data_IF_363295661781
#
_entry.id   IF_363295661781
#
_cell.length_a   1.000
_cell.length_b   1.000
_cell.length_c   1.000
_cell.angle_alpha   90.00
_cell.angle_beta   90.00
_cell.angle_gamma   90.00
#
_symmetry.space_group_name_H-M   'P 1'
#
loop_
_entity.id
_entity.type
_entity.pdbx_description
1 polymer ?
#
# COMPACT_ATOMS: atom_id res chain seq x y z
N UNK A 1 -4.33 -48.58 0.19
CA UNK A 1 -5.48 -49.62 -0.72
C UNK A 1 -6.78 -48.23 -0.93
N UNK A 2 -6.82 -47.39 0.48
CA UNK A 2 -8.05 -46.18 -0.47
C UNK A 2 -7.62 -45.32 -1.55
N UNK A 3 -6.23 -44.92 -1.46
CA UNK A 3 -6.10 -44.14 -2.67
C UNK A 3 -6.13 -44.88 -4.43
N UNK A 4 -6.38 -46.14 -4.55
CA UNK A 4 -6.24 -46.69 -5.41
C UNK A 4 -7.41 -47.32 -5.91
N UNK A 5 -8.52 -46.84 -4.84
CA UNK A 5 -10.25 -47.57 -4.86
C UNK A 5 -10.75 -45.58 -5.23
N UNK A 6 -10.01 -45.09 -4.92
CA UNK A 6 -10.60 -43.30 -5.48
C UNK A 6 -10.08 -42.74 -6.49
N UNK A 7 -8.90 -43.15 -7.27
CA UNK A 7 -7.96 -43.44 -8.57
C UNK A 7 -9.20 -43.38 -9.25
N UNK A 8 -9.77 -44.96 -9.21
CA UNK A 8 -10.49 -45.61 -10.30
C UNK A 8 -11.98 -45.14 -10.60
N UNK A 9 -12.45 -44.76 -9.43
CA UNK A 9 -13.62 -43.99 -9.04
C UNK A 9 -13.86 -42.97 -10.09
N UNK A 10 -12.41 -42.08 -9.92
CA UNK A 10 -12.26 -40.89 -10.36
C UNK A 10 -11.96 -40.97 -12.23
N UNK A 11 -11.76 -42.02 -12.25
CA UNK A 11 -11.70 -42.65 -13.99
C UNK A 11 -13.05 -42.90 -14.87
N UNK A 12 -13.94 -43.11 -13.65
CA UNK A 12 -15.11 -43.30 -14.16
C UNK A 12 -16.34 -42.40 -14.07
N UNK A 13 -16.20 -41.19 -13.63
CA UNK A 13 -16.62 -40.01 -13.60
C UNK A 13 -15.59 -38.62 -13.75
N UNK A 14 -15.86 -38.90 -15.17
CA UNK A 14 -14.88 -37.29 -15.94
C UNK A 14 -15.47 -36.26 -15.19
N UNK A 15 -16.44 -36.23 -14.59
CA UNK A 15 -16.65 -34.54 -14.42
C UNK A 15 -16.76 -34.73 -12.76
N UNK A 16 -16.38 -35.81 -11.90
CA UNK A 16 -16.37 -34.95 -11.20
C UNK A 16 -14.84 -34.25 -10.39
N UNK A 17 -15.47 -33.37 -9.62
CA UNK A 17 -14.00 -32.66 -9.00
C UNK A 17 -13.08 -33.62 -8.22
N UNK A 18 -12.01 -34.10 -8.68
CA UNK A 18 -10.54 -34.51 -8.52
C UNK A 18 -10.25 -33.89 -6.98
N UNK A 19 -10.68 -34.58 -5.87
CA UNK A 19 -10.36 -34.08 -4.19
C UNK A 19 -9.05 -34.29 -4.67
N UNK A 20 -7.77 -33.23 -5.01
CA UNK A 20 -6.60 -33.33 -4.39
C UNK A 20 -5.65 -32.47 -5.11
N UNK A 21 -6.28 -31.59 -6.19
CA UNK A 21 -5.36 -30.57 -7.16
C UNK A 21 -6.32 -29.50 -7.39
N UNK A 22 -5.55 -28.54 -6.20
CA UNK A 22 -6.57 -27.08 -6.30
C UNK A 22 -6.02 -26.20 -7.13
N UNK A 23 -5.25 -27.05 -8.46
CA UNK A 23 -4.34 -26.09 -8.96
C UNK A 23 -4.76 -26.99 -10.87
N UNK A 24 -5.99 -27.28 -10.78
CA UNK A 24 -6.67 -27.88 -12.32
C UNK A 24 -6.06 -27.16 -13.42
N UNK A 25 -5.23 -26.08 -13.39
CA UNK A 25 -5.09 -25.15 -14.49
C UNK A 25 -3.25 -25.13 -14.45
N UNK A 26 -2.67 -25.19 -15.40
CA UNK A 26 -1.08 -24.81 -15.79
C UNK A 26 -0.86 -23.77 -14.98
N UNK A 27 0.41 -23.14 -13.96
CA UNK A 27 0.90 -21.65 -13.93
C UNK A 27 1.07 -21.51 -15.11
N UNK A 28 1.51 -22.05 -16.18
CA UNK A 28 2.14 -21.90 -17.52
C UNK A 28 1.16 -20.79 -18.20
N UNK A 29 -0.26 -21.28 -17.73
CA UNK A 29 -1.85 -20.41 -18.60
C UNK A 29 -1.63 -19.60 -17.44
N UNK A 30 -1.72 -19.68 -16.50
CA UNK A 30 -2.19 -18.60 -15.50
C UNK A 30 -1.13 -17.60 -15.06
N UNK A 31 0.10 -17.95 -14.57
CA UNK A 31 1.07 -16.68 -14.83
C UNK A 31 1.56 -15.57 -15.86
N UNK A 32 1.30 -15.96 -17.07
CA UNK A 32 1.34 -14.58 -17.35
C UNK A 32 -0.01 -14.02 -18.05
N UNK A 33 -1.11 -14.49 -17.56
CA UNK A 33 -2.06 -13.76 -17.70
C UNK A 33 -2.56 -12.70 -16.58
N UNK A 34 -1.62 -13.43 -15.11
CA UNK A 34 -1.75 -12.26 -14.02
C UNK A 34 -0.32 -11.34 -14.33
N UNK A 35 0.52 -11.74 -14.63
CA UNK A 35 1.34 -10.97 -15.27
C UNK A 35 1.62 -9.96 -16.11
N UNK A 36 0.40 -9.92 -16.94
CA UNK A 36 0.00 -9.35 -18.02
C UNK A 36 -1.29 -8.29 -17.32
N UNK A 37 -1.88 -8.75 -16.74
CA UNK A 37 -2.91 -7.81 -15.75
C UNK A 37 -2.70 -6.89 -15.02
N UNK A 38 -1.51 -6.94 -14.13
CA UNK A 38 -0.68 -6.48 -12.98
C UNK A 38 0.46 -5.68 -13.69
N UNK A 39 0.68 -5.84 -15.06
CA UNK A 39 1.62 -5.03 -15.81
C UNK A 39 0.71 -3.67 -16.65
N UNK A 40 -0.40 -4.16 -16.95
CA UNK A 40 -1.35 -3.29 -17.59
C UNK A 40 -2.00 -2.43 -16.62
N UNK A 41 -2.00 -3.02 -15.47
CA UNK A 41 -3.11 -2.21 -14.66
C UNK A 41 -1.73 -1.07 -13.55
N UNK A 42 -0.34 -1.47 -13.85
CA UNK A 42 0.51 -0.36 -13.18
C UNK A 42 1.17 0.52 -14.43
N UNK A 43 1.26 0.38 -15.62
CA UNK A 43 1.16 1.38 -16.61
C UNK A 43 0.50 2.35 -16.64
N UNK A 44 -1.40 1.42 -16.45
CA UNK A 44 -2.30 2.74 -16.26
C UNK A 44 -2.67 3.29 -15.61
N UNK A 45 -1.91 2.65 -14.25
CA UNK A 45 -1.60 3.54 -12.93
C UNK A 45 -0.74 4.81 -13.39
N UNK A 46 0.53 4.28 -13.79
CA UNK A 46 1.75 5.25 -14.11
C UNK A 46 1.21 6.27 -15.12
N UNK A 47 0.02 6.24 -16.52
CA UNK A 47 -0.26 6.97 -17.46
C UNK A 47 -1.21 8.62 -16.63
N UNK A 48 -2.00 7.89 -15.39
CA UNK A 48 -2.55 8.42 -14.47
C UNK A 48 -2.25 9.52 -13.51
N UNK A 49 -0.82 8.97 -13.27
CA UNK A 49 -0.22 9.93 -12.39
C UNK A 49 0.85 10.94 -12.72
N UNK A 50 1.01 10.80 -14.74
CA UNK A 50 1.97 11.31 -15.28
C UNK A 50 1.03 12.27 -15.58
N UNK A 51 -0.20 11.85 -17.01
CA UNK A 51 -0.77 12.51 -17.75
C UNK A 51 -2.05 13.04 -17.18
N UNK A 52 -2.95 12.57 -16.49
CA UNK A 52 -4.24 13.13 -15.62
C UNK A 52 -4.45 13.46 -14.68
N UNK A 53 -3.12 13.85 -14.07
CA UNK A 53 -3.10 14.59 -12.88
C UNK A 53 -2.69 16.03 -12.97
N UNK A 54 -3.76 16.56 -13.96
CA UNK A 54 -3.44 18.34 -14.13
C UNK A 54 -2.67 18.67 -13.44
N UNK A 55 -3.25 18.63 -12.03
CA UNK A 55 -2.76 19.91 -11.07
C UNK A 55 -2.67 19.12 -9.66
N UNK A 56 -1.43 18.90 -9.63
CA UNK A 56 -1.19 18.44 -8.02
C UNK A 56 -0.89 18.93 -6.91
N UNK A 57 -2.08 18.86 -5.70
CA UNK A 57 -2.07 19.56 -4.62
C UNK A 57 -0.55 19.82 -4.03
N UNK A 58 -0.71 21.11 -3.92
CA UNK A 58 0.72 21.68 -3.39
C UNK A 58 1.00 20.72 -2.03
N UNK A 59 0.00 19.99 -1.24
CA UNK A 59 0.61 19.21 -0.30
C UNK A 59 1.30 18.18 -0.98
N UNK A 60 1.60 17.92 -1.97
CA UNK A 60 2.25 16.27 -2.43
C UNK A 60 4.12 17.19 -3.03
N UNK A 61 4.46 18.39 -2.80
CA UNK A 61 5.13 18.50 -3.63
C UNK A 61 6.19 18.36 -2.50
N UNK A 62 7.27 17.61 -2.82
CA UNK A 62 8.67 17.42 -2.46
C UNK A 62 8.88 18.25 -1.05
N UNK A 63 8.67 19.83 -1.25
CA UNK A 63 9.50 20.56 0.18
C UNK A 63 8.37 20.59 0.86
N UNK A 64 7.00 20.97 0.35
CA UNK A 64 5.71 20.73 1.37
C UNK A 64 6.03 19.03 2.73
N UNK A 65 6.50 18.30 1.86
CA UNK A 65 7.27 17.13 2.09
C UNK A 65 8.23 16.73 3.32
N UNK A 66 9.01 17.65 2.93
CA UNK A 66 10.02 17.30 3.36
C UNK A 66 10.37 18.27 4.83
N UNK A 67 9.18 19.24 4.44
CA UNK A 67 8.70 20.96 5.58
C UNK A 67 8.03 19.63 6.88
N UNK A 68 6.47 18.92 6.53
CA UNK A 68 5.94 17.42 7.11
C UNK A 68 6.73 16.81 7.74
N UNK A 69 7.96 16.78 6.99
CA UNK A 69 9.01 15.23 7.76
C UNK A 69 9.51 15.94 8.87
N UNK A 70 10.04 16.88 9.10
CA UNK A 70 11.26 17.91 9.67
C UNK A 70 10.78 18.38 10.77
N UNK A 71 8.55 19.32 10.69
CA UNK A 71 7.89 19.50 11.61
C UNK A 71 7.39 18.79 12.57
N UNK A 72 7.42 17.82 11.76
CA UNK A 72 5.71 17.05 12.35
C UNK A 72 4.72 17.58 11.67
N UNK A 73 3.71 16.67 11.67
CA UNK A 73 2.17 17.36 11.89
C UNK A 73 1.91 18.34 13.45
N UNK A 74 2.13 19.87 12.71
CA UNK A 74 2.01 20.65 13.69
C UNK A 74 0.36 21.23 13.35
N UNK A 75 -0.41 21.39 14.78
CA UNK A 75 -1.74 21.67 14.58
C UNK A 75 -1.43 23.22 14.88
N UNK A 76 -1.86 23.92 14.13
CA UNK A 76 -2.39 25.13 14.29
C UNK A 76 -3.45 25.83 15.47
N UNK A 77 -3.53 26.31 16.08
CA UNK A 77 -4.52 26.10 17.45
C UNK A 77 -4.85 27.51 17.03
N UNK A 78 -6.13 28.27 17.07
CA UNK A 78 -6.97 29.09 16.39
C UNK A 78 -6.45 30.24 17.74
N UNK A 79 -6.36 30.02 18.97
CA UNK A 79 -6.18 30.90 20.44
C UNK A 79 -4.92 30.58 20.82
N UNK A 80 -4.13 30.00 20.53
CA UNK A 80 -2.94 29.55 20.82
C UNK A 80 -1.48 28.88 20.16
N UNK A 81 -0.24 28.91 21.00
CA UNK A 81 0.82 28.63 19.65
C UNK A 81 0.81 27.15 19.30
N UNK A 82 1.43 27.23 17.84
CA UNK A 82 0.98 25.96 17.14
C UNK A 82 1.72 24.69 17.91
N UNK A 83 1.25 23.38 18.38
CA UNK A 83 1.97 22.56 19.07
C UNK A 83 1.97 21.43 18.31
N UNK A 84 3.51 20.43 18.37
CA UNK A 84 3.53 19.31 17.43
C UNK A 84 2.47 18.14 17.99
N UNK A 85 2.00 17.80 17.18
CA UNK A 85 0.88 16.52 16.85
C UNK A 85 1.38 15.11 17.51
N UNK A 86 2.88 14.41 17.07
CA UNK A 86 3.24 13.74 17.96
C UNK A 86 4.53 14.17 18.61
N UNK A 87 4.70 14.52 19.46
CA UNK A 87 6.42 14.83 20.27
C UNK A 87 6.61 13.37 20.72
N UNK A 88 6.15 12.29 21.16
CA UNK A 88 6.44 10.89 21.59
C UNK A 88 7.20 10.81 20.19
N UNK A 89 6.67 10.48 19.24
CA UNK A 89 7.30 9.66 17.95
C UNK A 89 8.38 10.51 17.35
N UNK A 90 8.53 12.02 17.62
CA UNK A 90 9.76 12.67 17.23
C UNK A 90 10.53 12.99 18.38
N UNK A 91 10.48 12.67 19.25
CA UNK A 91 11.32 12.21 20.34
C UNK A 91 11.73 13.88 20.68
N UNK A 92 10.30 14.61 20.73
CA UNK A 92 10.69 16.22 21.08
C UNK A 92 10.59 16.24 22.56
N UNK A 93 11.41 16.79 22.89
CA UNK A 93 11.93 16.80 24.45
C UNK A 93 10.28 17.83 24.82
N UNK A 94 9.83 17.41 26.23
CA UNK A 94 8.38 17.92 26.80
C UNK A 94 8.68 19.20 27.16
N UNK A 95 9.55 20.03 27.04
CA UNK A 95 9.94 21.71 27.38
C UNK A 95 10.04 22.28 26.09
N UNK A 96 9.71 21.80 24.60
CA UNK A 96 9.47 22.71 23.57
C UNK A 96 7.95 21.90 22.90
N UNK A 97 7.23 22.85 23.42
CA UNK A 97 5.59 22.47 23.12
C UNK A 97 5.09 22.89 21.33
N UNK A 98 6.05 23.94 20.99
CA UNK A 98 5.71 24.34 19.61
C UNK A 98 6.64 24.93 18.52
N UNK A 99 7.36 24.79 17.87
CA UNK A 99 8.60 25.63 16.23
C UNK A 99 8.61 26.47 16.77
N UNK A 100 7.65 27.88 17.36
CA UNK A 100 8.67 28.96 18.54
C UNK A 100 9.48 28.53 19.47
N UNK A 101 9.08 27.37 20.10
CA UNK A 101 9.85 26.85 21.20
C UNK A 101 11.66 26.73 20.86
N UNK A 102 11.91 26.43 19.78
CA UNK A 102 13.32 25.77 19.00
C UNK A 102 13.97 27.58 18.88
N UNK A 103 13.94 28.50 18.88
CA UNK A 103 14.33 29.12 18.71
C UNK A 103 15.12 30.42 19.72
N UNK A 104 14.82 29.45 21.05
CA UNK A 104 15.30 30.21 22.55
C UNK A 104 15.91 28.95 23.32
N UNK A 105 16.34 28.15 22.64
CA UNK A 105 17.31 26.73 22.83
C UNK A 105 18.51 26.96 22.26
#
# INVERSE_FOLDING_TARGET
MARAQIERWAAEHPSAPRIGKFFEVPNSWVLPRVAAGLAAAGFLCWVNAEYLWLQKPESYTPEFQAEQKKIGEVAQRINASPVYLNPFTNRIPGSILGPEDVKDA
#
